data_IF_496711892131
#
_entry.id   IF_496711892131
#
_cell.length_a   1.000
_cell.length_b   1.000
_cell.length_c   1.000
_cell.angle_alpha   90.00
_cell.angle_beta   90.00
_cell.angle_gamma   90.00
#
_symmetry.space_group_name_H-M   'P 1'
#
loop_
_entity.id
_entity.type
_entity.pdbx_description
1 polymer ?
#
# COMPACT_ATOMS: atom_id res chain seq x y z
N UNK A 1 6.39 4.52 1.95
CA UNK A 1 6.91 4.97 2.11
C UNK A 1 8.83 4.25 1.79
N UNK A 2 8.94 3.96 1.12
CA UNK A 2 9.87 2.80 1.01
C UNK A 2 11.25 3.74 0.24
N UNK A 3 11.72 4.72 -0.44
CA UNK A 3 12.56 5.46 -0.79
C UNK A 3 13.11 6.55 0.24
N UNK A 4 12.10 6.76 1.56
CA UNK A 4 12.28 7.89 2.26
C UNK A 4 13.49 7.03 3.89
N UNK A 5 13.48 5.57 3.11
CA UNK A 5 14.41 4.46 4.16
C UNK A 5 15.61 4.18 3.36
N UNK A 6 15.94 4.39 2.61
CA UNK A 6 17.38 3.73 1.73
C UNK A 6 18.30 4.88 2.40
N UNK A 7 18.31 6.35 3.07
CA UNK A 7 19.55 6.77 3.45
C UNK A 7 19.47 6.24 5.24
N UNK A 8 18.73 5.85 5.91
CA UNK A 8 18.21 5.46 7.43
C UNK A 8 19.19 3.79 7.11
N UNK A 9 19.04 3.11 5.77
CA UNK A 9 19.69 1.70 5.92
C UNK A 9 20.90 1.78 5.44
N UNK A 10 21.36 3.04 4.29
CA UNK A 10 22.66 3.26 4.08
C UNK A 10 23.30 4.11 5.42
N UNK A 11 22.91 4.42 6.21
CA UNK A 11 23.58 4.51 8.15
C UNK A 11 23.56 3.48 9.23
N UNK A 12 22.78 2.07 8.33
CA UNK A 12 22.77 1.28 9.51
C UNK A 12 22.12 1.69 10.68
N UNK A 13 21.37 2.65 10.81
CA UNK A 13 20.26 2.81 11.72
C UNK A 13 19.23 2.09 11.83
N UNK A 14 19.47 1.65 13.51
CA UNK A 14 18.19 0.57 13.55
C UNK A 14 16.95 1.34 13.66
N UNK A 15 15.75 0.66 12.72
CA UNK A 15 14.23 1.52 12.71
C UNK A 15 13.84 0.43 13.27
N UNK A 16 13.62 -0.71 14.04
CA UNK A 16 12.83 -1.48 14.37
C UNK A 16 11.95 -1.13 15.63
N UNK A 17 12.11 -0.47 15.90
CA UNK A 17 11.61 -0.04 17.29
C UNK A 17 10.68 1.88 16.99
N UNK A 18 10.54 2.27 15.64
CA UNK A 18 9.72 3.30 15.60
C UNK A 18 9.11 3.39 14.04
N UNK A 19 9.92 2.76 13.08
CA UNK A 19 9.80 2.67 11.71
C UNK A 19 8.36 2.55 11.33
N UNK A 20 7.22 3.17 10.99
CA UNK A 20 6.15 2.86 10.72
C UNK A 20 6.03 2.40 8.93
N UNK A 21 5.65 1.74 8.21
CA UNK A 21 5.16 1.11 6.93
C UNK A 21 3.88 2.07 6.80
N UNK A 22 3.54 2.86 5.59
CA UNK A 22 2.51 2.80 5.18
C UNK A 22 2.15 2.58 3.79
N UNK A 23 0.75 2.78 3.68
CA UNK A 23 0.52 2.23 2.06
C UNK A 23 -0.34 3.68 1.41
N UNK A 24 -0.06 3.55 0.41
CA UNK A 24 -1.32 4.40 -0.83
C UNK A 24 -2.49 3.22 -1.23
N UNK A 25 -3.39 4.19 -1.32
CA UNK A 25 -5.05 3.39 -1.23
C UNK A 25 -6.18 4.09 -0.59
N UNK A 26 -6.69 2.90 0.14
CA UNK A 26 -7.91 3.46 0.76
C UNK A 26 -8.11 2.42 1.70
N UNK A 27 -8.55 2.96 3.37
CA UNK A 27 -8.50 2.12 4.13
C UNK A 27 -10.23 2.89 4.86
N UNK A 28 -11.29 1.51 4.62
CA UNK A 28 -12.56 2.10 4.95
C UNK A 28 -12.70 1.17 6.20
N UNK A 29 -13.59 1.22 7.24
CA UNK A 29 -14.15 0.61 8.05
C UNK A 29 -15.48 1.16 8.43
N UNK A 30 -16.65 0.27 8.53
CA UNK A 30 -18.30 0.69 8.24
C UNK A 30 -18.90 0.01 9.34
N UNK A 31 -19.25 0.21 10.32
CA UNK A 31 -20.49 -0.36 11.11
C UNK A 31 -21.75 -0.61 10.15
N UNK A 32 -22.30 -2.46 9.68
CA UNK A 32 -23.35 -2.56 9.34
C UNK A 32 -24.15 -2.98 10.03
N UNK A 33 -25.08 -3.33 9.62
CA UNK A 33 -26.64 -3.81 10.58
C UNK A 33 -27.07 -4.28 9.42
N UNK A 34 -27.12 -5.68 10.19
CA UNK A 34 -28.43 -6.44 9.75
C UNK A 34 -29.29 -7.14 10.44
N UNK A 35 -30.42 -6.38 10.60
CA UNK A 35 -31.52 -6.60 11.22
C UNK A 35 -30.73 -6.37 12.74
N UNK A 36 -30.90 -7.17 13.59
CA UNK A 36 -30.12 -7.44 15.16
C UNK A 36 -28.84 -7.59 15.40
N UNK A 37 -28.28 -7.50 14.41
CA UNK A 37 -26.50 -8.18 13.78
C UNK A 37 -25.85 -6.77 13.60
N UNK A 38 -24.85 -6.41 14.32
CA UNK A 38 -24.19 -5.33 14.37
C UNK A 38 -22.36 -6.07 13.53
N UNK A 39 -22.27 -5.64 12.56
CA UNK A 39 -21.14 -6.19 12.17
C UNK A 39 -20.20 -4.87 11.99
N UNK A 40 -18.26 -5.09 11.64
CA UNK A 40 -17.18 -4.28 10.99
C UNK A 40 -17.48 -4.72 9.14
N UNK A 41 -17.60 -4.34 8.43
CA UNK A 41 -17.00 -4.31 7.22
C UNK A 41 -15.84 -3.59 7.16
N UNK A 42 -14.43 -3.85 6.59
CA UNK A 42 -13.60 -3.27 6.24
C UNK A 42 -13.36 -3.69 4.54
N UNK A 43 -12.49 -2.48 3.76
CA UNK A 43 -12.18 -2.52 2.33
C UNK A 43 -10.76 -1.57 2.82
N UNK A 44 -9.81 -2.44 2.07
CA UNK A 44 -8.60 -2.00 2.15
C UNK A 44 -8.24 -2.18 0.42
N UNK A 45 -7.47 -0.96 0.36
CA UNK A 45 -7.29 -1.12 -1.04
C UNK A 45 -5.30 -0.69 -0.84
N UNK A 46 -4.69 -1.10 -1.60
CA UNK A 46 -3.29 -0.98 -1.47
C UNK A 46 -2.66 -0.86 -2.99
N UNK A 47 -2.08 0.01 -3.51
CA UNK A 47 -1.39 0.31 -4.72
C UNK A 47 0.44 -0.23 -4.54
N UNK A 48 0.79 -1.11 -5.31
CA UNK A 48 2.12 -1.41 -5.37
C UNK A 48 3.11 -0.25 -5.41
N UNK A 49 4.34 -0.54 -4.58
CA UNK A 49 5.31 0.49 -4.55
C UNK A 49 6.69 0.10 -6.10
N UNK A 50 6.37 -1.60 -6.66
CA UNK A 50 7.22 -1.59 -7.19
C UNK A 50 7.44 -0.70 -8.82
N UNK A 51 6.22 -0.35 -8.85
CA UNK A 51 5.91 -0.09 -10.78
C UNK A 51 4.91 1.32 -10.31
N UNK A 52 5.04 2.28 -9.83
CA UNK A 52 4.03 3.23 -9.69
C UNK A 52 4.21 4.37 -10.41
N UNK A 53 3.54 4.61 -11.41
CA UNK A 53 3.46 5.92 -12.00
C UNK A 53 2.71 7.00 -12.45
N UNK A 54 2.65 8.06 -13.15
CA UNK A 54 1.35 9.06 -13.30
C UNK A 54 0.38 8.18 -14.53
N UNK A 55 -0.57 8.32 -14.33
CA UNK A 55 -2.02 7.31 -14.96
C UNK A 55 -1.50 8.02 -16.42
N UNK A 56 -1.48 7.04 -17.50
CA UNK A 56 -1.76 6.91 -18.95
C UNK A 56 -0.20 7.17 -19.58
N UNK A 57 0.77 7.35 -18.27
CA UNK A 57 2.07 7.45 -18.63
C UNK A 57 2.89 6.42 -18.74
N UNK A 58 2.71 5.61 -17.51
CA UNK A 58 3.27 4.47 -17.04
C UNK A 58 2.01 3.43 -17.12
N UNK A 59 2.65 2.27 -17.91
CA UNK A 59 1.18 0.99 -18.54
C UNK A 59 2.34 -0.19 -18.99
N UNK A 60 1.83 -1.68 -18.92
CA UNK A 60 2.50 -2.69 -19.24
C UNK A 60 3.63 -2.99 -18.19
N UNK A 61 4.28 -3.93 -18.58
CA UNK A 61 5.31 -4.87 -17.51
C UNK A 61 6.70 -3.94 -17.94
N UNK A 62 7.36 -4.53 -16.29
CA UNK A 62 8.82 -4.35 -16.91
C UNK A 62 9.95 -5.31 -16.97
N UNK A 63 10.82 -5.43 -16.85
CA UNK A 63 11.95 -6.43 -16.87
C UNK A 63 12.08 -7.50 -15.66
N UNK A 64 11.83 -7.18 -14.73
CA UNK A 64 11.63 -7.66 -13.51
C UNK A 64 10.32 -8.74 -13.41
N UNK A 65 9.40 -8.22 -14.67
CA UNK A 65 7.92 -8.59 -14.49
C UNK A 65 6.95 -7.69 -13.22
N UNK A 66 7.26 -6.91 -13.40
CA UNK A 66 6.35 -5.95 -12.41
C UNK A 66 5.59 -5.39 -13.18
N UNK A 67 4.10 -4.82 -13.14
CA UNK A 67 2.97 -4.43 -13.64
C UNK A 67 2.82 -3.04 -13.58
N UNK A 68 2.57 -2.28 -14.18
CA UNK A 68 2.19 -0.47 -13.95
C UNK A 68 1.25 -0.33 -12.85
N UNK A 69 1.23 0.24 -11.75
CA UNK A 69 0.40 0.87 -10.97
C UNK A 69 -0.75 -0.80 -10.51
N UNK A 70 0.05 -1.81 -9.90
CA UNK A 70 -1.05 -3.16 -9.31
C UNK A 70 -1.24 -2.22 -8.18
N UNK A 71 -2.50 -3.15 -8.17
CA UNK A 71 -3.59 -2.61 -7.26
C UNK A 71 -3.95 -4.57 -6.22
N UNK A 72 -3.71 -4.35 -5.19
CA UNK A 72 -4.46 -5.63 -4.58
C UNK A 72 -5.88 -4.64 -3.76
N UNK A 73 -6.85 -5.57 -3.46
CA UNK A 73 -7.95 -4.83 -2.67
C UNK A 73 -8.44 -6.07 -1.97
N UNK A 74 -8.83 -5.99 -0.49
CA UNK A 74 -9.32 -6.92 0.71
C UNK A 74 -10.68 -6.36 1.15
#
# INVERSE_FOLDING_TARGET
NQLLHVPLRQHQVSCCDWLLKVICGVVTIRTVYASHKQAKACLISRISCERAGARFLTRGVNDDGHVSNFVETE
#
